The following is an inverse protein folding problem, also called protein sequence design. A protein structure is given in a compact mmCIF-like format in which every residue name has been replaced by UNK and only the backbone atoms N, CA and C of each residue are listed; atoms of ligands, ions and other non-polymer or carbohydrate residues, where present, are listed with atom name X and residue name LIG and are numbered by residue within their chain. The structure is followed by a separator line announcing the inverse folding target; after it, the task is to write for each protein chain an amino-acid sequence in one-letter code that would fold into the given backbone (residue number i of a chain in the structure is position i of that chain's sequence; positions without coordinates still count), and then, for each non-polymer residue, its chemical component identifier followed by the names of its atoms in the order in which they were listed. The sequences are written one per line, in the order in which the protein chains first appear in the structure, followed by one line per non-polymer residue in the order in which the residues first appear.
data_IF_230592065506
#
_entry.id   IF_230592065506
#
_cell.length_a   1.000
_cell.length_b   1.000
_cell.length_c   1.000
_cell.angle_alpha   90.00
_cell.angle_beta   90.00
_cell.angle_gamma   90.00
#
_symmetry.space_group_name_H-M   'P 1'
#
loop_
_entity.id
_entity.type
_entity.pdbx_description
1 polymer ?
#
# COMPACT_ATOMS: atom_id res chain seq x y z
N UNK A 1 -11.49 9.86 15.90
CA UNK A 1 -12.61 10.90 14.88
C UNK A 1 -12.52 10.14 13.38
N UNK A 2 -14.05 9.40 13.74
CA UNK A 2 -14.00 9.05 12.13
C UNK A 2 -14.69 9.97 10.73
N UNK A 3 -13.82 10.22 10.07
CA UNK A 3 -14.30 11.42 9.21
C UNK A 3 -14.74 10.45 7.75
N UNK A 4 -15.84 10.64 6.87
CA UNK A 4 -16.38 10.24 5.63
C UNK A 4 -15.81 11.37 4.71
N UNK A 5 -15.02 10.38 4.18
CA UNK A 5 -14.71 11.44 2.68
C UNK A 5 -14.85 10.64 1.39
N UNK A 6 -15.29 10.95 0.52
CA UNK A 6 -15.99 10.39 -1.15
C UNK A 6 -14.32 9.68 -1.43
N UNK A 7 -14.39 8.47 -1.96
CA UNK A 7 -12.77 7.84 -2.45
C UNK A 7 -13.86 6.67 -3.86
N UNK A 8 -12.55 6.78 -4.98
CA UNK A 8 -13.25 5.68 -6.13
C UNK A 8 -12.74 4.45 -5.44
N UNK A 9 -13.44 3.38 -5.89
CA UNK A 9 -13.02 2.39 -5.83
C UNK A 9 -11.61 1.84 -5.48
N UNK A 10 -11.09 2.13 -6.68
CA UNK A 10 -9.14 2.10 -6.94
C UNK A 10 -8.67 2.15 -5.43
N UNK A 11 -8.82 3.85 -4.97
CA UNK A 11 -8.21 4.21 -3.69
C UNK A 11 -8.82 3.48 -3.00
N UNK A 12 -10.18 3.11 -2.47
CA UNK A 12 -10.43 1.53 -1.32
C UNK A 12 -9.52 0.96 -1.73
N UNK A 13 -9.33 0.25 -2.75
CA UNK A 13 -8.72 -1.23 -2.82
C UNK A 13 -7.12 -1.21 -2.89
N UNK A 14 -6.98 0.20 -2.75
CA UNK A 14 -5.45 0.56 -3.07
C UNK A 14 -5.20 0.40 -1.47
N UNK A 15 -5.60 1.39 -0.71
CA UNK A 15 -6.01 1.94 0.75
C UNK A 15 -5.70 0.36 1.53
N UNK A 16 -6.73 -1.02 1.35
CA UNK A 16 -6.68 -2.15 1.41
C UNK A 16 -5.41 -3.21 1.55
N UNK A 17 -4.93 -2.72 0.36
CA UNK A 17 -3.94 -3.60 -0.11
C UNK A 17 -2.36 -2.88 0.79
N UNK A 18 -2.61 -1.46 0.83
CA UNK A 18 -1.69 -0.81 1.64
C UNK A 18 -1.42 -1.65 3.42
N UNK A 19 -3.16 -1.72 3.59
CA UNK A 19 -3.03 -2.33 5.15
C UNK A 19 -2.53 -3.45 5.21
N UNK A 20 -3.18 -4.23 3.96
CA UNK A 20 -2.52 -6.22 4.17
C UNK A 20 -0.96 -6.03 3.97
N UNK A 21 -0.33 -5.05 3.31
CA UNK A 21 1.07 -4.75 3.32
C UNK A 21 1.83 -4.63 4.83
N UNK A 22 1.23 -3.70 5.38
CA UNK A 22 1.65 -3.31 6.80
C UNK A 22 1.23 -3.87 7.92
N UNK A 23 -0.05 -5.00 7.95
CA UNK A 23 -0.24 -5.94 8.70
C UNK A 23 1.29 -7.18 8.89
N UNK A 24 1.90 -7.29 7.42
CA UNK A 24 2.42 -8.51 7.11
C UNK A 24 3.82 -8.22 7.75
N UNK A 25 4.36 -6.91 7.56
CA UNK A 25 5.92 -6.34 7.49
C UNK A 25 5.93 -5.60 9.01
N UNK A 26 4.78 -5.07 9.50
CA UNK A 26 5.24 -4.09 10.77
C UNK A 26 5.30 -5.24 12.28
N UNK A 27 6.28 -5.25 12.63
CA UNK A 27 6.57 -6.63 13.93
C UNK A 27 5.93 -5.48 15.14
N UNK A 28 5.56 -3.87 15.24
CA UNK A 28 4.91 -3.53 16.39
C UNK A 28 3.29 -3.81 16.50
N UNK A 29 2.77 -4.55 17.68
CA UNK A 29 1.46 -5.05 17.49
C UNK A 29 0.70 -3.93 18.07
N UNK A 30 1.12 -3.15 18.12
CA UNK A 30 -0.15 -1.78 18.38
C UNK A 30 -0.79 -1.33 17.17
N UNK A 31 0.42 -1.14 16.21
CA UNK A 31 0.35 -0.54 14.96
C UNK A 31 -0.59 -1.61 13.66
N UNK A 32 0.16 -2.94 13.97
CA UNK A 32 -1.20 -4.09 13.40
C UNK A 32 -2.53 -3.78 13.54
N UNK A 33 -2.61 -3.75 15.35
CA UNK A 33 -3.83 -3.81 15.31
C UNK A 33 -4.68 -2.62 15.05
N UNK A 34 -3.59 -1.42 15.20
CA UNK A 34 -4.57 -0.23 14.23
C UNK A 34 -4.61 -0.64 12.56
N UNK A 35 -3.81 -0.93 12.16
CA UNK A 35 -3.93 -1.38 10.42
C UNK A 35 -5.38 -2.31 9.99
N UNK A 36 -5.54 -3.36 11.49
CA UNK A 36 -6.54 -4.37 11.14
C UNK A 36 -7.91 -3.82 11.53
N UNK A 37 -8.40 -3.02 12.37
CA UNK A 37 -9.07 -2.35 12.69
C UNK A 37 -9.59 -1.15 11.17
N UNK A 38 -8.56 -1.08 10.88
CA UNK A 38 -8.51 0.19 9.62
C UNK A 38 -9.33 -1.11 8.65
N UNK A 39 -8.20 -1.83 8.32
CA UNK A 39 -9.01 -2.39 7.12
C UNK A 39 -9.87 -3.67 7.07
N UNK A 40 -10.50 -4.16 8.54
CA UNK A 40 -12.25 -4.58 8.35
C UNK A 40 -12.74 -3.74 8.44
N UNK A 41 -13.04 -2.29 8.45
CA UNK A 41 -13.75 -1.23 8.58
C UNK A 41 -13.78 -1.01 7.09
N UNK A 42 -13.06 -1.18 6.37
CA UNK A 42 -12.97 -0.72 4.88
C UNK A 42 -13.49 -2.17 3.90
N UNK A 43 -13.25 -3.03 3.99
CA UNK A 43 -13.49 -4.85 3.70
C UNK A 43 -14.81 -4.52 4.46
N UNK A 44 -15.95 -4.14 4.96
CA UNK A 44 -16.88 -3.86 5.29
C UNK A 44 -17.91 -2.87 4.66
N UNK A 45 -17.15 -2.46 4.03
CA UNK A 45 -17.83 -1.41 3.26
C UNK A 45 -17.64 -1.84 1.49
N UNK A 46 -16.55 -2.28 1.44
CA UNK A 46 -16.09 -3.06 0.06
C UNK A 46 -16.92 -4.25 0.00
N UNK A 47 -17.94 -4.82 0.68
CA UNK A 47 -18.32 -6.20 0.64
C UNK A 47 -19.65 -5.77 0.69
N UNK A 48 -20.15 -4.43 1.48
CA UNK A 48 -21.60 -3.73 1.03
C UNK A 48 -21.93 -3.40 -0.39
N UNK A 49 -21.15 -3.03 -0.77
CA UNK A 49 -21.13 -2.58 -2.33
C UNK A 49 -21.66 -4.07 -3.00
N UNK A 50 -21.53 -5.39 -3.23
CA UNK A 50 -22.06 -6.20 -3.80
C UNK A 50 -22.04 -6.53 -5.04
N UNK A 51 -20.36 -6.12 -5.31
CA UNK A 51 -19.79 -6.03 -6.79
C UNK A 51 -19.99 -7.46 -7.70
N UNK A 52 -20.65 -7.40 -8.79
CA UNK A 52 -20.70 -8.90 -9.55
C UNK A 52 -18.93 -9.06 -10.20
N UNK A 53 -18.76 -8.49 -10.31
CA UNK A 53 -17.11 -8.61 -11.19
C UNK A 53 -16.15 -8.94 -10.02
N UNK A 54 -16.19 -9.75 -9.48
CA UNK A 54 -15.35 -10.21 -8.38
C UNK A 54 -13.91 -10.36 -8.95
N UNK A 55 -13.87 -11.05 -9.97
CA UNK A 55 -12.26 -11.63 -10.32
C UNK A 55 -11.88 -10.44 -10.70
N UNK A 56 -12.22 -9.35 -11.97
CA UNK A 56 -11.71 -7.98 -11.67
C UNK A 56 -11.35 -7.16 -10.84
N UNK A 57 -11.97 -7.29 -9.68
CA UNK A 57 -11.38 -7.03 -8.05
C UNK A 57 -10.28 -7.31 -7.41
N UNK A 58 -10.19 -8.96 -8.19
CA UNK A 58 -9.33 -9.40 -6.89
C UNK A 58 -7.76 -9.50 -7.81
N UNK A 59 -8.10 -9.17 -9.53
CA UNK A 59 -6.51 -9.16 -10.00
C UNK A 59 -6.40 -7.54 -9.37
N UNK A 60 -7.69 -6.21 -9.45
CA UNK A 60 -6.96 -5.24 -9.07
C UNK A 60 -6.14 -5.39 -7.75
N UNK A 61 -6.41 -5.83 -6.79
CA UNK A 61 -5.71 -5.94 -5.34
C UNK A 61 -4.47 -6.72 -5.22
N UNK A 62 -4.78 -7.72 -6.74
CA UNK A 62 -3.45 -8.49 -6.50
C UNK A 62 -2.52 -7.18 -7.16
N UNK A 63 -2.55 -6.92 -8.50
CA UNK A 63 -1.67 -5.75 -9.23
C UNK A 63 -1.12 -4.40 -8.18
N UNK A 64 -2.07 -3.65 -7.21
CA UNK A 64 -2.17 -2.70 -6.56
C UNK A 64 -1.05 -3.33 -5.16
N UNK A 65 -1.38 -4.39 -5.13
CA UNK A 65 -0.49 -4.71 -3.74
C UNK A 65 0.63 -5.43 -4.17
N UNK A 66 0.99 -5.70 -5.09
CA UNK A 66 2.29 -6.29 -6.25
C UNK A 66 3.50 -4.65 -6.05
N UNK A 67 2.92 -3.68 -6.41
CA UNK A 67 2.88 -2.34 -7.14
C UNK A 67 3.48 -1.80 -5.13
N UNK A 68 2.93 -2.07 -4.78
CA UNK A 68 3.15 -1.15 -2.95
C UNK A 68 3.77 -1.57 -2.37
N UNK A 69 4.18 -3.49 -2.32
CA UNK A 69 5.50 -4.19 -1.50
C UNK A 69 6.07 -3.58 -2.52
N UNK A 70 6.42 -3.02 -4.01
CA UNK A 70 7.52 -2.76 -4.81
C UNK A 70 7.76 -1.23 -3.86
N UNK A 71 6.90 -0.90 -3.61
CA UNK A 71 7.46 0.63 -3.31
C UNK A 71 7.79 0.38 -1.82
N UNK A 72 7.44 -0.37 -0.79
CA UNK A 72 7.74 -1.16 0.20
C UNK A 72 9.20 -1.15 0.65
N UNK A 73 9.83 -2.11 -0.87
CA UNK A 73 10.90 -2.61 -0.53
C UNK A 73 11.90 -1.57 -1.50
N UNK A 74 11.81 -0.57 -2.00
CA UNK A 74 12.73 0.68 -2.32
C UNK A 74 12.29 1.12 -1.26
N UNK A 75 11.84 1.88 -0.63
CA UNK A 75 11.97 2.72 0.55
C UNK A 75 12.51 2.03 1.87
N UNK A 76 12.27 0.71 1.73
CA UNK A 76 13.13 0.10 2.94
C UNK A 76 14.88 0.04 2.96
N UNK A 77 15.01 0.23 1.37
CA UNK A 77 16.68 0.35 0.81
C UNK A 77 17.28 1.19 1.09
N UNK A 78 16.26 1.93 0.61
CA UNK A 78 16.32 4.34 0.61
C UNK A 78 16.74 3.87 2.41
N UNK A 79 16.04 3.78 3.19
CA UNK A 79 16.24 3.67 4.83
C UNK A 79 17.61 2.91 5.12
N UNK A 80 17.76 1.95 4.63
CA UNK A 80 19.35 1.45 4.74
C UNK A 80 20.37 2.29 3.87
N UNK A 81 20.17 2.92 2.91
CA UNK A 81 21.64 3.43 2.48
C UNK A 81 21.77 4.89 3.28
N UNK A 82 20.27 5.41 3.70
CA UNK A 82 20.08 6.37 4.70
C UNK A 82 20.95 6.35 5.91
N UNK A 83 20.44 5.71 6.59
CA UNK A 83 21.58 4.55 8.02
C UNK A 83 22.92 4.30 8.02
N UNK A 84 23.22 3.75 6.83
CA UNK A 84 24.44 4.39 6.42
C UNK A 84 25.26 5.35 5.98
N UNK A 85 24.62 6.22 5.41
CA UNK A 85 25.07 7.53 5.28
C UNK A 85 25.45 6.97 3.42
N UNK A 86 25.30 6.57 2.83
CA UNK A 86 25.80 5.73 1.35
C UNK A 86 24.85 7.01 0.64
N UNK A 87 25.08 7.88 -0.17
CA UNK A 87 24.36 8.96 -0.57
C UNK A 87 24.96 8.75 -2.28
N UNK A 88 25.22 7.29 -2.73
CA UNK A 88 25.68 6.99 -4.30
C UNK A 88 24.52 7.11 -5.33
N UNK A 89 24.96 6.80 -6.32
CA UNK A 89 23.90 6.54 -7.47
C UNK A 89 23.24 5.04 -7.47
N UNK A 90 23.17 5.08 -6.79
CA UNK A 90 22.34 3.36 -6.32
C UNK A 90 20.68 4.63 -5.22
N UNK A 91 21.53 5.43 -4.66
CA UNK A 91 20.28 5.97 -3.61
C UNK A 91 19.60 6.95 -4.50
N UNK A 92 20.61 7.63 -5.28
CA UNK A 92 19.68 8.61 -6.29
C UNK A 92 18.39 7.55 -7.68
N UNK A 93 19.04 6.52 -7.54
CA UNK A 93 18.10 5.79 -8.83
C UNK A 93 17.10 4.88 -7.98
N UNK A 94 17.43 4.51 -6.33
CA UNK A 94 16.45 4.42 -5.51
C UNK A 94 15.34 5.37 -5.68
N UNK A 95 15.61 6.50 -5.23
CA UNK A 95 15.07 7.47 -5.01
C UNK A 95 14.30 7.98 -6.21
N UNK A 96 14.62 7.63 -7.11
CA UNK A 96 13.96 8.28 -8.74
C UNK A 96 13.06 7.09 -9.24
N UNK A 97 13.34 5.85 -8.52
CA UNK A 97 12.09 4.63 -8.88
C UNK A 97 10.87 4.67 -7.74
N UNK A 98 10.89 5.50 -7.09
CA UNK A 98 9.99 6.33 -6.24
C UNK A 98 8.86 6.78 -6.91
N UNK A 99 8.57 7.78 -7.50
CA UNK A 99 7.84 7.73 -8.53
C UNK A 99 7.55 7.37 -9.35
N UNK A 100 8.54 6.91 -10.02
CA UNK A 100 8.15 5.88 -10.97
C UNK A 100 7.26 5.12 -11.20
N UNK A 101 7.59 4.20 -9.62
CA UNK A 101 6.39 3.01 -9.41
C UNK A 101 5.31 3.83 -9.02
N UNK A 102 5.76 4.52 -8.41
CA UNK A 102 4.12 5.13 -7.71
C UNK A 102 2.94 5.57 -8.52
N UNK A 103 3.40 6.37 -10.23
CA UNK A 103 2.73 6.79 -11.23
C UNK A 103 1.76 5.39 -11.67
N UNK A 104 2.98 4.11 -11.45
CA UNK A 104 2.14 2.74 -11.92
C UNK A 104 0.75 2.41 -11.37
N UNK A 105 0.64 2.83 -10.30
CA UNK A 105 -0.10 2.84 -9.43
C UNK A 105 -1.59 3.35 -9.59
N UNK A 106 -1.28 4.31 -10.14
CA UNK A 106 -2.94 5.06 -10.79
C UNK A 106 -2.88 4.86 -12.32
N UNK A 107 -2.33 4.81 -12.96
CA UNK A 107 -2.40 3.81 -14.47
C UNK A 107 -3.40 3.32 -14.91
#
# INVERSE_FOLDING_TARGET
MEILCPVSLGELVDKLTILEIKMEKIDNSEKVAHAKNEFDALTKTLKSLKLNEQEKLDSLRKDLKEINLTLWEIEDDIRIKEKNREYDQGFIDLARSVYITNDRRFE
#
